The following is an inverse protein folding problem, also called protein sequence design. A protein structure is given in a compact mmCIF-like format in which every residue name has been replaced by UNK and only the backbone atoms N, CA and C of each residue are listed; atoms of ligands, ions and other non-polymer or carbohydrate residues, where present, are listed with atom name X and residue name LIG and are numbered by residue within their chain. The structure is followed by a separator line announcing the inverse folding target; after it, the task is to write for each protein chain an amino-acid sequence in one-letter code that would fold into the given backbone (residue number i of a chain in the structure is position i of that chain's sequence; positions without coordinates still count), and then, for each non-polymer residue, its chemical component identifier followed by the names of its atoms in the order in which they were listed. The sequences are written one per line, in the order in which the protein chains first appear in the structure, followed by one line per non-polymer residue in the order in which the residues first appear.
data_IF_935576790739
#
_entry.id   IF_935576790739
#
_cell.length_a   1.000
_cell.length_b   1.000
_cell.length_c   1.000
_cell.angle_alpha   90.00
_cell.angle_beta   90.00
_cell.angle_gamma   90.00
#
_symmetry.space_group_name_H-M   'P 1'
#
loop_
_entity.id
_entity.type
_entity.pdbx_description
1 polymer ?
#
# COMPACT_ATOMS: atom_id res chain seq x y z
N UNK A 1 -8.82 41.74 -17.33
CA UNK A 1 -8.81 39.90 -18.19
C UNK A 1 -7.22 40.01 -17.68
N UNK A 2 -6.47 40.19 -17.26
CA UNK A 2 -4.94 39.61 -17.50
C UNK A 2 -5.06 38.28 -16.78
N UNK A 3 -5.53 38.18 -15.45
CA UNK A 3 -5.64 36.97 -14.69
C UNK A 3 -5.47 35.86 -15.56
N UNK A 4 -7.01 36.20 -15.56
CA UNK A 4 -7.47 34.64 -16.62
C UNK A 4 -7.34 34.12 -17.53
N UNK A 5 -5.99 34.39 -18.23
CA UNK A 5 -5.18 34.28 -19.69
C UNK A 5 -3.35 33.90 -18.24
N UNK A 6 -3.16 34.48 -17.20
CA UNK A 6 -2.19 33.23 -16.89
C UNK A 6 -2.74 32.57 -15.87
N UNK A 7 -3.70 32.39 -15.35
CA UNK A 7 -4.18 31.18 -14.91
C UNK A 7 -4.77 29.75 -15.63
N UNK A 8 -5.27 30.33 -17.22
CA UNK A 8 -5.39 29.14 -18.29
C UNK A 8 -3.63 28.79 -18.50
N UNK A 9 -2.67 29.35 -18.62
CA UNK A 9 -1.41 29.56 -19.25
C UNK A 9 -0.63 28.13 -17.76
N UNK A 10 -1.11 29.06 -16.99
CA UNK A 10 -0.68 28.05 -15.65
C UNK A 10 -1.14 26.94 -15.26
N UNK A 11 -2.70 27.01 -15.40
CA UNK A 11 -3.04 25.77 -15.45
C UNK A 11 -2.38 24.79 -16.35
N UNK A 12 -2.55 25.18 -18.03
CA UNK A 12 -2.24 24.27 -18.92
C UNK A 12 -0.90 23.48 -18.76
N UNK A 13 0.10 24.18 -18.17
CA UNK A 13 1.80 23.91 -17.97
C UNK A 13 1.28 23.03 -16.97
N UNK A 14 0.88 22.98 -15.46
CA UNK A 14 1.15 22.14 -14.48
C UNK A 14 -0.03 20.65 -15.10
N UNK A 15 -1.08 20.61 -15.93
CA UNK A 15 -1.28 19.38 -16.59
C UNK A 15 -0.69 18.82 -17.50
N UNK A 16 -0.09 19.50 -18.31
CA UNK A 16 1.28 19.20 -19.15
C UNK A 16 2.01 18.45 -18.16
N UNK A 17 2.42 18.90 -17.29
CA UNK A 17 3.69 18.21 -15.96
C UNK A 17 2.84 16.78 -15.79
N UNK A 18 2.26 17.26 -15.18
CA UNK A 18 1.53 15.73 -14.70
C UNK A 18 0.90 14.71 -15.96
N UNK A 19 0.79 15.68 -16.70
CA UNK A 19 0.15 14.43 -17.99
C UNK A 19 1.37 13.55 -18.53
N UNK A 20 2.18 13.77 -18.18
CA UNK A 20 3.64 13.57 -18.71
C UNK A 20 3.88 12.98 -17.80
N UNK A 21 4.38 12.95 -16.73
CA UNK A 21 4.74 12.02 -15.47
C UNK A 21 3.58 10.88 -15.57
N UNK A 22 2.13 11.29 -15.64
CA UNK A 22 1.92 10.05 -15.04
C UNK A 22 1.48 8.66 -16.68
N UNK A 23 1.91 9.62 -17.61
CA UNK A 23 2.23 8.58 -18.92
C UNK A 23 3.11 7.93 -18.63
N UNK A 24 4.46 8.30 -18.33
CA UNK A 24 5.63 7.97 -18.27
C UNK A 24 5.58 6.27 -16.95
N UNK A 25 5.08 7.16 -15.71
CA UNK A 25 4.65 6.05 -15.15
C UNK A 25 3.72 5.04 -15.51
N UNK A 26 2.72 5.16 -16.34
CA UNK A 26 1.76 4.22 -16.67
C UNK A 26 2.42 3.39 -17.36
N UNK A 27 3.20 4.02 -18.68
CA UNK A 27 3.91 2.97 -19.57
C UNK A 27 5.04 2.23 -19.08
N UNK A 28 6.09 2.41 -17.81
CA UNK A 28 7.02 1.93 -17.12
C UNK A 28 6.11 1.01 -16.72
N UNK A 29 5.19 1.41 -15.76
CA UNK A 29 4.30 -0.10 -14.83
C UNK A 29 3.91 -0.78 -15.90
N UNK A 30 3.27 -1.00 -17.53
CA UNK A 30 3.11 -1.98 -18.71
C UNK A 30 3.76 -2.36 -18.87
N UNK A 31 5.66 -1.62 -19.44
CA UNK A 31 6.36 -2.64 -19.87
C UNK A 31 7.11 -3.44 -18.52
N UNK A 32 6.91 -3.36 -17.63
CA UNK A 32 7.49 -4.19 -16.46
C UNK A 32 6.56 -4.85 -15.98
N UNK A 33 5.33 -5.08 -16.34
CA UNK A 33 4.61 -6.38 -16.31
C UNK A 33 4.76 -7.08 -17.69
N UNK A 34 4.65 -6.42 -18.70
CA UNK A 34 4.65 -7.12 -19.97
C UNK A 34 6.38 -7.88 -19.82
N UNK A 35 7.37 -7.70 -18.94
CA UNK A 35 8.87 -8.11 -19.30
C UNK A 35 8.76 -9.17 -18.04
N UNK A 36 7.76 -9.05 -16.87
CA UNK A 36 7.65 -10.20 -15.97
C UNK A 36 6.67 -11.13 -16.57
N UNK A 37 5.19 -11.28 -17.27
CA UNK A 37 5.21 -11.99 -18.13
C UNK A 37 5.74 -12.45 -19.31
N UNK A 38 6.47 -12.11 -19.95
CA UNK A 38 7.53 -13.04 -20.75
C UNK A 38 8.58 -13.56 -19.46
N UNK A 39 9.14 -13.09 -18.60
CA UNK A 39 10.19 -14.15 -18.05
C UNK A 39 9.19 -15.21 -17.64
N UNK A 40 8.34 -15.14 -16.79
CA UNK A 40 7.11 -16.19 -16.21
C UNK A 40 6.65 -17.24 -17.43
N UNK A 41 6.86 -16.50 -19.01
CA UNK A 41 6.18 -17.49 -19.59
C UNK A 41 7.21 -18.34 -20.37
N UNK A 42 8.84 -17.55 -20.18
CA UNK A 42 9.87 -18.69 -20.76
C UNK A 42 10.17 -19.15 -20.22
N UNK A 43 10.66 -18.66 -18.71
CA UNK A 43 11.36 -19.45 -17.52
C UNK A 43 10.82 -20.25 -16.92
N UNK A 44 8.86 -20.14 -16.78
CA UNK A 44 7.96 -21.38 -16.03
C UNK A 44 8.13 -20.84 -14.14
N UNK A 45 7.55 -21.55 -13.99
CA UNK A 45 7.67 -21.52 -12.24
C UNK A 45 8.57 -23.17 -11.72
N UNK A 46 9.24 -23.18 -10.48
CA UNK A 46 10.01 -24.28 -10.23
C UNK A 46 9.34 -24.28 -8.88
N UNK A 47 9.64 -25.71 -8.26
CA UNK A 47 9.54 -26.12 -6.77
C UNK A 47 10.08 -25.19 -6.03
N UNK A 48 9.83 -24.33 -5.10
CA UNK A 48 10.19 -23.43 -3.96
C UNK A 48 11.28 -24.67 -3.42
N UNK A 49 10.56 -25.64 -2.35
CA UNK A 49 11.79 -26.47 -2.07
C UNK A 49 12.92 -27.16 -2.64
N UNK A 50 13.11 -26.83 -4.00
CA UNK A 50 14.54 -27.45 -4.44
C UNK A 50 15.05 -26.38 -5.22
N UNK A 51 14.73 -24.91 -4.62
CA UNK A 51 16.01 -24.00 -5.13
C UNK A 51 17.24 -23.69 -3.77
N UNK A 52 17.98 -23.47 -3.75
CA UNK A 52 18.94 -23.13 -2.88
C UNK A 52 18.98 -21.15 -2.67
N UNK A 53 19.95 -20.80 -1.62
CA UNK A 53 19.50 -19.87 -1.36
C UNK A 53 19.70 -18.41 -2.33
N UNK A 54 21.03 -19.21 -2.91
CA UNK A 54 21.54 -18.31 -4.39
C UNK A 54 20.52 -17.98 -5.05
N UNK A 55 19.49 -18.82 -5.36
CA UNK A 55 18.12 -18.90 -6.31
C UNK A 55 17.25 -18.22 -5.67
N UNK A 56 16.97 -18.18 -4.43
CA UNK A 56 15.81 -17.41 -4.19
C UNK A 56 16.31 -16.06 -4.21
N UNK A 57 17.66 -15.64 -4.16
CA UNK A 57 18.39 -14.29 -4.52
C UNK A 57 17.58 -13.74 -5.47
N UNK A 58 17.28 -14.53 -6.44
CA UNK A 58 16.87 -14.10 -8.04
C UNK A 58 15.26 -13.99 -7.74
N UNK A 59 14.59 -13.95 -6.82
CA UNK A 59 12.92 -13.74 -6.39
C UNK A 59 12.70 -14.15 -7.81
N UNK A 60 12.68 -15.83 -8.02
CA UNK A 60 11.53 -16.25 -8.80
C UNK A 60 10.42 -16.54 -8.69
N UNK A 61 9.45 -16.37 -9.75
CA UNK A 61 8.07 -16.89 -9.51
C UNK A 61 8.38 -18.33 -9.25
N UNK A 62 7.62 -19.20 -8.85
CA UNK A 62 7.48 -20.39 -7.98
C UNK A 62 6.35 -20.76 -8.01
N UNK A 63 6.16 -22.41 -7.56
CA UNK A 63 5.22 -22.97 -7.44
C UNK A 63 6.28 -24.12 -6.40
N UNK A 64 5.33 -24.86 -5.64
CA UNK A 64 5.23 -25.98 -4.54
C UNK A 64 4.56 -26.10 -3.45
N UNK A 65 5.09 -27.16 -2.90
CA UNK A 65 3.81 -27.61 -1.94
C UNK A 65 4.33 -27.01 -0.64
N UNK A 66 3.46 -26.71 0.64
CA UNK A 66 3.84 -26.34 1.76
C UNK A 66 3.21 -27.76 2.58
N UNK A 67 4.03 -28.48 3.49
CA UNK A 67 3.84 -29.70 4.23
C UNK A 67 3.92 -29.27 5.81
N UNK A 68 4.83 -28.57 5.72
CA UNK A 68 4.80 -27.73 7.73
C UNK A 68 4.68 -26.54 7.50
N UNK A 69 4.35 -26.21 9.00
CA UNK A 69 4.24 -24.41 9.35
C UNK A 69 4.34 -25.51 10.59
N UNK A 70 5.19 -23.99 11.00
CA UNK A 70 6.15 -24.26 12.06
C UNK A 70 5.61 -23.21 13.29
N UNK A 71 5.43 -21.94 12.56
CA UNK A 71 4.76 -20.64 13.68
C UNK A 71 4.12 -19.58 13.12
N UNK A 72 3.29 -18.87 13.11
CA UNK A 72 2.69 -18.02 12.78
C UNK A 72 3.00 -16.74 13.95
N UNK A 73 4.75 -16.05 13.23
CA UNK A 73 5.47 -15.03 13.91
C UNK A 73 5.28 -13.91 13.88
N UNK A 74 4.16 -13.62 12.79
CA UNK A 74 3.98 -11.64 12.43
C UNK A 74 2.79 -11.89 11.61
N UNK A 75 1.85 -10.58 12.44
CA UNK A 75 0.71 -10.34 11.18
C UNK A 75 0.31 -9.13 11.22
N UNK A 76 -0.42 -8.51 10.29
CA UNK A 76 -0.78 -7.33 9.57
C UNK A 76 -2.31 -6.90 9.63
N UNK A 77 -2.61 -6.02 10.38
CA UNK A 77 -3.97 -5.29 10.63
C UNK A 77 -4.50 -4.19 10.54
N UNK A 78 -5.45 -3.83 9.70
CA UNK A 78 -5.93 -2.25 9.45
C UNK A 78 -6.22 -1.75 10.98
N UNK A 79 -5.76 -0.37 11.11
CA UNK A 79 -6.29 0.32 12.28
C UNK A 79 -7.03 1.76 11.95
N UNK A 80 -7.71 2.27 12.71
CA UNK A 80 -8.11 3.47 12.65
C UNK A 80 -7.94 4.19 14.20
N UNK A 81 -6.51 5.55 14.29
CA UNK A 81 -6.03 6.22 14.66
C UNK A 81 -5.24 4.99 15.99
N UNK A 82 -5.32 4.03 15.61
CA UNK A 82 -4.34 2.99 16.09
C UNK A 82 -5.45 1.86 16.95
N UNK A 83 -6.37 1.69 16.92
CA UNK A 83 -7.66 1.08 17.21
C UNK A 83 -7.73 -0.07 15.99
N UNK A 84 -7.20 -1.28 16.39
CA UNK A 84 -7.74 -2.66 15.58
C UNK A 84 -9.26 -2.83 15.10
N UNK A 85 -9.46 -2.81 13.67
CA UNK A 85 -10.70 -2.30 12.98
C UNK A 85 -11.39 -3.83 12.87
N UNK A 86 -11.13 -5.03 12.63
CA UNK A 86 -11.48 -6.09 12.84
C UNK A 86 -10.36 -7.26 13.89
N UNK A 87 -11.27 -8.15 14.20
CA UNK A 87 -10.49 -9.44 15.12
C UNK A 87 -9.34 -10.40 14.04
N UNK A 88 -10.15 -10.22 12.55
CA UNK A 88 -9.27 -11.07 11.83
C UNK A 88 -8.08 -10.02 11.13
N UNK A 89 -6.56 -10.81 10.87
CA UNK A 89 -6.00 -10.16 10.53
C UNK A 89 -5.90 -10.25 8.78
N UNK A 90 -5.09 -9.16 8.42
CA UNK A 90 -5.41 -8.90 6.80
C UNK A 90 -4.07 -9.34 5.99
N UNK A 91 -3.29 -9.87 7.04
CA UNK A 91 -2.37 -10.66 6.24
C UNK A 91 -1.77 -11.77 7.51
N UNK A 92 -0.94 -12.66 7.63
CA UNK A 92 -0.40 -13.48 8.43
C UNK A 92 1.23 -14.02 7.93
N UNK A 93 2.03 -13.87 8.71
CA UNK A 93 3.27 -14.55 8.32
C UNK A 93 3.72 -15.74 9.00
N UNK A 94 3.84 -16.99 8.06
CA UNK A 94 4.61 -17.66 8.54
C UNK A 94 5.59 -18.55 8.41
N UNK A 95 6.64 -18.81 9.81
CA UNK A 95 7.51 -19.44 9.29
C UNK A 95 6.98 -20.85 8.99
N UNK A 96 7.54 -21.45 7.84
CA UNK A 96 8.01 -22.84 6.65
C UNK A 96 9.29 -23.23 6.62
N UNK A 97 9.50 -24.66 6.33
CA UNK A 97 10.59 -25.29 6.07
C UNK A 97 10.60 -25.23 4.74
N UNK A 98 11.40 -25.33 3.78
CA UNK A 98 12.51 -25.58 2.76
C UNK A 98 12.52 -27.46 2.85
N UNK A 99 11.77 -28.32 2.08
CA UNK A 99 11.67 -29.50 2.37
C UNK A 99 12.46 -30.31 1.12
N UNK A 100 12.94 -30.83 0.87
CA UNK A 100 14.33 -31.51 -0.08
C UNK A 100 13.41 -32.38 -0.62
N UNK A 101 13.42 -33.40 -1.56
CA UNK A 101 12.65 -34.55 -2.00
C UNK A 101 13.39 -35.66 -1.18
N UNK A 102 14.41 -35.55 -0.60
CA UNK A 102 14.69 -36.58 0.65
C UNK A 102 14.57 -36.07 2.23
N UNK A 103 13.66 -35.01 2.24
CA UNK A 103 13.24 -34.73 3.63
C UNK A 103 13.75 -33.84 4.23
N UNK A 104 14.87 -33.64 3.59
CA UNK A 104 15.41 -32.81 5.04
C UNK A 104 14.90 -31.38 4.42
N UNK A 105 15.29 -30.93 6.19
CA UNK A 105 14.79 -29.40 6.41
C UNK A 105 16.34 -28.46 6.51
N UNK A 106 16.84 -27.51 5.28
CA UNK A 106 18.03 -26.99 5.37
C UNK A 106 17.74 -25.42 5.85
N UNK A 107 16.72 -24.94 5.03
CA UNK A 107 16.30 -23.63 5.27
C UNK A 107 14.65 -23.76 5.68
N UNK A 108 14.67 -22.14 6.35
CA UNK A 108 13.28 -22.16 6.84
C UNK A 108 12.82 -20.34 5.68
N UNK A 109 11.68 -20.15 5.62
CA UNK A 109 11.43 -19.21 4.88
C UNK A 109 10.25 -18.68 5.58
N UNK A 110 9.85 -17.13 5.21
CA UNK A 110 8.26 -16.48 5.30
C UNK A 110 7.25 -17.28 4.15
N UNK A 111 6.00 -17.98 4.60
CA UNK A 111 5.00 -17.30 3.96
C UNK A 111 3.88 -16.52 4.21
N UNK A 112 4.16 -15.38 3.37
CA UNK A 112 2.78 -14.55 3.16
C UNK A 112 1.69 -15.12 2.77
N UNK A 113 0.95 -15.10 4.03
CA UNK A 113 -0.86 -15.20 3.79
C UNK A 113 -1.86 -14.96 4.04
N UNK A 114 -2.83 -14.76 3.19
CA UNK A 114 -4.43 -13.87 3.16
C UNK A 114 -5.65 -14.98 3.59
N UNK A 115 -6.75 -13.91 4.01
CA UNK A 115 -7.17 -15.30 4.79
C UNK A 115 -7.71 -16.14 3.57
N UNK A 116 -7.72 -16.49 2.54
CA UNK A 116 -7.85 -17.69 1.80
C UNK A 116 -7.20 -18.98 2.00
N UNK A 117 -5.90 -18.51 2.30
CA UNK A 117 -5.21 -20.07 3.08
C UNK A 117 -4.87 -20.36 4.83
N UNK A 118 -6.08 -19.47 5.30
CA UNK A 118 -5.66 -19.18 6.83
C UNK A 118 -5.97 -21.30 7.68
N UNK A 119 -7.38 -21.66 6.97
CA UNK A 119 -7.54 -22.73 7.30
C UNK A 119 -6.97 -23.96 6.72
N UNK A 120 -6.52 -23.74 5.64
CA UNK A 120 -5.53 -24.89 5.02
C UNK A 120 -4.40 -25.04 6.23
N UNK A 121 -3.98 -23.45 6.44
CA UNK A 121 -2.51 -23.46 6.96
C UNK A 121 -2.11 -23.46 8.48
N UNK A 122 -3.74 -23.22 9.06
CA UNK A 122 -3.75 -23.65 10.10
C UNK A 122 -4.08 -25.68 10.62
N UNK A 123 -4.58 -25.91 9.79
CA UNK A 123 -4.38 -27.12 9.61
C UNK A 123 -3.67 -27.83 9.68
N UNK A 124 -2.40 -27.44 8.44
CA UNK A 124 -1.01 -27.79 8.43
C UNK A 124 -0.41 -27.31 9.63
N UNK A 125 -0.61 -26.12 10.32
CA UNK A 125 0.72 -25.97 12.20
C UNK A 125 -0.22 -27.00 12.79
N UNK A 126 -1.63 -27.73 13.16
CA UNK A 126 -1.71 -28.65 13.90
C UNK A 126 -1.14 -29.64 13.50
N UNK A 127 -1.13 -30.42 12.36
CA UNK A 127 -0.99 -31.51 12.07
C UNK A 127 0.77 -31.59 11.92
N UNK A 128 1.55 -30.41 11.83
CA UNK A 128 2.95 -30.51 12.22
C UNK A 128 3.65 -31.17 13.09
N UNK A 129 2.59 -30.62 14.46
CA UNK A 129 2.80 -30.82 15.58
C UNK A 129 2.34 -32.16 16.23
N UNK A 130 1.43 -32.83 15.57
CA UNK A 130 0.34 -34.35 15.94
C UNK A 130 1.29 -35.53 15.85
N UNK A 131 1.70 -36.00 17.47
CA UNK A 131 2.35 -37.41 17.24
C UNK A 131 1.55 -38.58 16.82
N UNK A 132 0.28 -38.18 16.65
CA UNK A 132 -0.58 -39.20 16.18
C UNK A 132 -0.57 -39.57 14.68
N UNK A 133 0.30 -38.97 13.81
CA UNK A 133 0.97 -39.21 12.47
C UNK A 133 -0.76 -39.31 11.86
N UNK A 134 -1.33 -38.59 11.24
CA UNK A 134 -2.38 -39.01 10.53
C UNK A 134 -2.33 -39.90 9.27
N UNK A 135 -3.24 -40.70 8.46
CA UNK A 135 -2.85 -41.68 7.58
C UNK A 135 -2.88 -40.70 6.30
N UNK A 136 -3.47 -39.52 6.16
CA UNK A 136 -3.28 -38.33 5.19
C UNK A 136 -2.73 -37.41 5.54
N UNK A 137 -1.81 -36.56 5.48
CA UNK A 137 -1.78 -34.80 5.95
C UNK A 137 -2.38 -34.30 4.27
N UNK A 138 -2.53 -32.81 5.23
CA UNK A 138 -3.05 -32.07 4.65
C UNK A 138 -2.05 -31.12 4.04
N UNK A 139 -2.02 -31.08 2.53
CA UNK A 139 -0.77 -30.05 1.62
C UNK A 139 -1.62 -28.75 1.32
N UNK A 140 -0.79 -27.92 0.97
CA UNK A 140 -1.04 -26.61 0.21
C UNK A 140 -0.74 -26.53 -0.81
N UNK A 141 -0.78 -26.66 -2.48
CA UNK A 141 0.10 -26.16 -3.33
C UNK A 141 0.05 -25.24 -3.65
N UNK A 142 0.77 -24.21 -3.79
CA UNK A 142 1.20 -22.94 -4.72
C UNK A 142 1.39 -23.26 -5.89
N UNK A 143 0.57 -22.70 -7.11
CA UNK A 143 0.78 -22.78 -8.43
C UNK A 143 1.45 -21.74 -9.02
N UNK A 144 1.17 -20.49 -8.54
CA UNK A 144 1.66 -18.81 -8.97
C UNK A 144 1.93 -17.93 -8.29
N UNK A 145 3.13 -18.65 -7.27
CA UNK A 145 3.79 -17.86 -6.67
C UNK A 145 5.19 -17.52 -6.95
N UNK A 146 5.72 -16.18 -5.89
CA UNK A 146 7.19 -15.52 -5.99
C UNK A 146 7.67 -15.05 -4.73
N UNK A 147 9.19 -15.54 -4.98
CA UNK A 147 9.89 -14.95 -4.06
C UNK A 147 10.10 -13.79 -3.74
N UNK A 148 9.80 -12.90 -2.79
CA UNK A 148 10.26 -11.62 -2.46
C UNK A 148 11.29 -11.25 -1.19
N UNK A 149 11.55 -10.55 -1.05
CA UNK A 149 12.49 -10.06 0.19
C UNK A 149 11.84 -10.18 1.27
N UNK A 150 12.03 -10.39 2.54
CA UNK A 150 11.33 -9.80 3.61
C UNK A 150 10.68 -8.01 3.71
N UNK A 151 10.26 -8.03 3.94
CA UNK A 151 10.44 -6.76 4.19
C UNK A 151 11.30 -6.00 5.72
N UNK A 152 11.65 -5.29 5.69
CA UNK A 152 12.61 -5.11 6.76
C UNK A 152 12.30 -5.09 8.39
N UNK A 153 10.86 -4.38 7.93
CA UNK A 153 10.13 -4.28 9.43
C UNK A 153 9.65 -5.70 10.35
N UNK A 154 9.15 -6.70 8.91
CA UNK A 154 8.80 -7.82 9.38
C UNK A 154 9.84 -8.79 9.58
N UNK A 155 11.32 -8.52 8.89
CA UNK A 155 12.75 -9.11 9.12
C UNK A 155 13.10 -9.45 10.11
N UNK A 156 13.20 -7.57 10.91
CA UNK A 156 13.17 -7.46 12.52
C UNK A 156 12.41 -8.29 13.14
N UNK A 157 10.87 -8.26 13.14
CA UNK A 157 10.10 -9.09 13.65
C UNK A 157 10.43 -10.92 13.99
N UNK A 158 10.97 -11.39 12.40
CA UNK A 158 11.60 -12.79 12.53
C UNK A 158 12.65 -12.83 13.20
N UNK A 159 13.41 -12.73 13.29
CA UNK A 159 14.93 -12.53 13.71
C UNK A 159 14.55 -12.12 15.49
N UNK A 160 13.89 -11.40 15.91
CA UNK A 160 14.04 -10.95 17.47
C UNK A 160 12.79 -12.26 17.79
N UNK A 161 11.62 -12.94 17.40
CA UNK A 161 11.10 -13.51 17.76
C UNK A 161 12.02 -15.37 17.51
N UNK A 162 13.27 -15.41 16.48
CA UNK A 162 14.09 -16.55 16.50
C UNK A 162 14.66 -16.68 17.69
N UNK A 163 15.37 -15.31 18.01
CA UNK A 163 16.21 -15.10 19.79
C UNK A 163 15.16 -15.83 20.93
N UNK A 164 14.69 -14.61 20.71
CA UNK A 164 13.70 -14.20 22.03
C UNK A 164 11.97 -14.61 22.54
N UNK A 165 11.33 -14.92 20.99
CA UNK A 165 9.91 -15.00 21.00
C UNK A 165 9.77 -16.35 21.47
N UNK A 166 8.10 -16.51 21.92
CA UNK A 166 8.19 -17.73 22.63
C UNK A 166 7.43 -18.81 20.85
N UNK A 167 8.26 -20.02 20.88
CA UNK A 167 8.24 -21.04 19.91
C UNK A 167 7.24 -22.18 20.46
N UNK A 168 7.63 -22.29 22.20
CA UNK A 168 7.14 -23.73 22.67
C UNK A 168 7.49 -22.67 24.13
N UNK A 169 6.69 -24.05 25.22
CA UNK A 169 6.05 -23.22 26.24
C UNK A 169 7.52 -23.57 27.09
N UNK A 170 8.24 -22.26 27.32
CA UNK A 170 9.61 -21.69 27.74
C UNK A 170 10.67 -21.49 27.30
N UNK A 171 10.78 -20.84 25.58
CA UNK A 171 11.55 -20.94 24.89
C UNK A 171 11.55 -20.45 23.60
N UNK A 172 12.58 -20.19 22.73
CA UNK A 172 12.65 -19.34 21.64
C UNK A 172 12.39 -20.58 20.30
N UNK A 173 12.40 -20.46 19.23
CA UNK A 173 13.29 -21.51 18.24
C UNK A 173 14.41 -21.42 18.10
N UNK A 174 15.16 -20.78 18.56
CA UNK A 174 16.95 -21.14 18.75
C UNK A 174 16.63 -22.01 20.08
N UNK A 175 16.58 -21.82 20.99
CA UNK A 175 16.21 -22.58 21.92
C UNK A 175 15.61 -24.15 21.73
N UNK A 176 14.36 -24.35 21.10
CA UNK A 176 14.25 -25.24 20.34
C UNK A 176 14.90 -26.27 19.61
N UNK A 177 15.73 -25.34 18.63
CA UNK A 177 16.39 -26.38 18.05
C UNK A 177 17.78 -26.66 18.83
N UNK A 178 18.25 -25.72 19.66
CA UNK A 178 19.31 -26.21 20.56
C UNK A 178 18.90 -27.74 20.95
N UNK A 179 17.69 -27.58 21.70
CA UNK A 179 17.31 -29.20 22.65
C UNK A 179 16.90 -30.11 22.05
N UNK A 180 16.25 -29.75 20.84
CA UNK A 180 16.08 -30.84 19.68
C UNK A 180 16.91 -31.69 18.91
N UNK A 181 18.58 -31.00 19.53
CA UNK A 181 19.51 -31.22 18.55
C UNK A 181 18.65 -30.92 16.40
N UNK A 182 18.21 -30.17 16.40
CA UNK A 182 17.61 -30.09 15.37
C UNK A 182 18.86 -29.63 14.20
N UNK A 183 19.86 -28.92 14.16
CA UNK A 183 21.10 -28.56 13.02
C UNK A 183 21.98 -29.52 13.64
N UNK A 184 22.25 -30.21 14.91
CA UNK A 184 23.17 -30.28 15.11
C UNK A 184 24.55 -29.32 15.89
N UNK A 185 23.83 -28.21 15.79
CA UNK A 185 24.81 -27.35 16.53
C UNK A 185 24.11 -26.73 17.50
N UNK A 186 25.19 -26.16 18.75
CA UNK A 186 24.18 -24.92 20.00
C UNK A 186 24.90 -23.73 19.52
N UNK A 187 25.46 -22.89 18.24
CA UNK A 187 25.52 -21.87 17.99
C UNK A 187 24.54 -20.80 17.40
N UNK A 188 23.52 -19.87 17.94
CA UNK A 188 22.58 -19.81 17.83
C UNK A 188 22.59 -18.54 16.62
N UNK A 189 23.85 -18.36 16.14
CA UNK A 189 24.24 -17.48 15.17
C UNK A 189 23.82 -18.29 13.33
N UNK A 190 24.72 -19.89 13.82
CA UNK A 190 24.44 -20.88 12.69
C UNK A 190 23.10 -21.65 12.43
N UNK A 191 22.23 -21.53 13.66
CA UNK A 191 20.78 -21.96 13.65
C UNK A 191 20.15 -20.45 12.85
N UNK A 192 20.39 -19.56 13.43
CA UNK A 192 19.63 -18.40 12.25
C UNK A 192 19.86 -17.75 11.13
N UNK A 193 21.50 -18.48 10.67
CA UNK A 193 22.00 -18.52 9.32
C UNK A 193 20.80 -19.24 8.45
N UNK A 194 20.03 -20.28 9.16
CA UNK A 194 19.32 -21.29 8.23
C UNK A 194 17.84 -20.45 8.09
N UNK A 195 17.20 -19.48 8.65
CA UNK A 195 16.53 -18.77 8.60
C UNK A 195 16.56 -17.84 7.33
N UNK A 196 16.29 -17.54 6.28
CA UNK A 196 16.39 -16.49 5.14
C UNK A 196 15.96 -15.35 4.83
N UNK A 197 15.74 -14.48 4.91
CA UNK A 197 15.41 -13.49 4.57
C UNK A 197 14.64 -12.92 3.27
N UNK A 198 13.30 -14.55 2.95
CA UNK A 198 12.98 -13.99 2.14
C UNK A 198 11.21 -14.62 2.38
N UNK A 199 10.78 -14.40 1.67
CA UNK A 199 8.44 -14.52 1.79
C UNK A 199 8.50 -15.02 0.67
N UNK A 200 7.58 -16.10 0.27
CA UNK A 200 6.56 -16.67 -0.70
C UNK A 200 5.72 -16.11 -0.56
N UNK A 201 5.19 -15.56 -1.86
CA UNK A 201 4.20 -14.37 -1.80
C UNK A 201 2.83 -14.94 -2.74
N UNK A 202 1.78 -15.99 -2.28
CA UNK A 202 1.21 -16.73 -3.21
C UNK A 202 0.73 -15.78 -4.14
N UNK A 203 -0.66 -16.04 -5.20
CA UNK A 203 -1.15 -15.28 -6.50
C UNK A 203 -0.91 -13.95 -6.73
N UNK A 204 0.67 -14.40 -7.18
CA UNK A 204 1.47 -13.85 -7.77
C UNK A 204 1.78 -13.58 -8.90
N UNK A 205 0.88 -14.64 -9.82
CA UNK A 205 1.13 -14.25 -11.60
C UNK A 205 1.12 -13.54 -11.99
N UNK A 206 1.52 -12.95 -12.58
CA UNK A 206 2.44 -11.45 -13.47
C UNK A 206 1.07 -11.01 -14.40
N UNK A 207 0.98 -10.04 -14.91
CA UNK A 207 -0.33 -9.49 -15.75
C UNK A 207 -1.72 -9.13 -15.58
N UNK A 208 -2.32 -9.47 -14.06
CA UNK A 208 -3.05 -8.83 -13.67
C UNK A 208 -3.39 -7.50 -13.21
N UNK A 209 -2.05 -6.54 -13.10
CA UNK A 209 -2.11 -5.15 -12.53
C UNK A 209 -2.36 -4.28 -14.44
N UNK A 210 -1.54 -5.45 -15.47
CA UNK A 210 -1.24 -4.34 -16.83
C UNK A 210 -2.48 -3.44 -16.97
N UNK A 211 -3.63 -3.59 -16.63
CA UNK A 211 -4.54 -2.60 -17.11
C UNK A 211 -4.78 -1.29 -16.06
N UNK A 212 -4.14 -1.26 -14.83
CA UNK A 212 -3.85 -0.19 -14.37
C UNK A 212 -2.75 0.57 -15.06
N UNK A 213 -1.62 0.02 -15.37
CA UNK A 213 -0.46 0.79 -16.17
C UNK A 213 -1.53 1.36 -17.43
N UNK A 214 -2.04 0.80 -18.04
CA UNK A 214 -3.05 1.39 -19.32
C UNK A 214 -4.09 2.40 -18.92
N UNK A 215 -4.75 2.16 -18.02
CA UNK A 215 -5.20 3.28 -17.57
C UNK A 215 -4.86 4.62 -16.69
N UNK A 216 -3.26 4.47 -16.27
CA UNK A 216 -2.63 5.76 -16.05
C UNK A 216 -2.03 6.14 -17.19
N UNK A 217 -1.90 5.01 -17.88
CA UNK A 217 -1.11 6.24 -19.38
C UNK A 217 -2.15 6.79 -19.74
N UNK A 218 -3.32 6.06 -20.38
CA UNK A 218 -4.54 6.97 -20.55
C UNK A 218 -5.08 8.06 -20.00
N UNK A 219 -5.45 8.47 -18.79
CA UNK A 219 -5.46 9.32 -17.74
C UNK A 219 -3.85 10.57 -17.91
N UNK A 220 -3.16 9.98 -18.19
CA UNK A 220 -1.87 11.01 -18.77
C UNK A 220 -2.51 11.65 -20.42
N UNK A 221 -2.26 10.71 -21.02
CA UNK A 221 -2.68 10.95 -22.43
C UNK A 221 -3.56 12.34 -22.35
N UNK A 222 -4.83 11.73 -21.77
CA UNK A 222 -6.06 12.97 -21.68
C UNK A 222 -5.82 14.41 -21.14
N UNK A 223 -4.71 14.27 -19.92
CA UNK A 223 -4.32 15.62 -19.63
C UNK A 223 -3.43 16.36 -20.37
N UNK A 224 -2.88 15.55 -20.82
CA UNK A 224 -2.21 15.98 -22.05
C UNK A 224 -2.75 16.90 -23.31
N UNK A 225 -3.73 16.62 -23.69
CA UNK A 225 -4.62 16.50 -24.43
C UNK A 225 -5.27 18.20 -24.04
N UNK A 226 -5.97 17.86 -22.68
CA UNK A 226 -6.42 19.19 -22.20
C UNK A 226 -5.47 20.67 -22.31
N UNK A 227 -4.48 19.82 -21.97
CA UNK A 227 -2.86 20.91 -21.56
C UNK A 227 -2.96 21.66 -22.99
N UNK A 228 -3.22 21.11 -23.94
CA UNK A 228 -2.68 22.00 -25.11
C UNK A 228 -3.69 22.72 -25.48
N UNK A 229 -4.79 22.11 -25.10
CA UNK A 229 -6.54 23.09 -25.64
C UNK A 229 -6.35 24.42 -24.52
N UNK A 230 -5.62 24.42 -23.43
CA UNK A 230 -5.82 25.54 -22.89
C UNK A 230 -4.95 26.44 -22.99
N UNK A 231 -3.33 25.46 -23.06
CA UNK A 231 -1.96 26.57 -23.47
C UNK A 231 -2.73 27.06 -25.33
N UNK A 232 -3.51 26.08 -25.93
CA UNK A 232 -3.63 27.12 -27.26
C UNK A 232 -4.67 28.34 -26.80
N UNK A 233 -5.91 27.82 -26.27
CA UNK A 233 -6.60 29.21 -26.12
C UNK A 233 -6.07 29.95 -25.14
N UNK A 234 -5.07 29.84 -24.60
CA UNK A 234 -4.44 31.47 -24.09
C UNK A 234 -3.44 31.98 -24.69
N UNK A 235 -2.89 31.37 -25.98
CA UNK A 235 -2.42 31.80 -26.99
C UNK A 235 -3.01 32.51 -28.09
N UNK A 236 -4.47 32.70 -28.45
CA UNK A 236 -5.25 32.76 -29.10
C UNK A 236 -5.62 33.58 -28.57
N UNK A 237 -6.22 34.08 -27.52
CA UNK A 237 -6.71 35.47 -26.74
C UNK A 237 -6.30 36.70 -27.10
N UNK A 238 -7.71 37.04 -27.36
CA UNK A 238 -7.24 38.61 -28.19
C UNK A 238 -6.49 39.82 -26.96
N UNK A 239 -5.20 40.32 -27.51
CA UNK A 239 -4.91 41.55 -26.86
C UNK A 239 -5.85 42.30 -26.68
N UNK A 240 -6.15 43.15 -25.91
CA UNK A 240 -7.04 44.43 -25.97
C UNK A 240 -5.88 45.64 -25.21
N UNK A 241 -5.81 46.25 -26.35
CA UNK A 241 -5.06 47.03 -25.74
C UNK A 241 -5.54 48.03 -25.06
N UNK A 242 -4.25 48.08 -23.75
CA UNK A 242 -4.35 48.71 -22.10
C UNK A 242 -4.69 50.61 -22.53
N UNK A 243 -5.36 50.59 -22.86
CA UNK A 243 -5.63 52.14 -23.21
C UNK A 243 -5.69 52.52 -21.76
N UNK A 244 -4.94 53.23 -21.23
CA UNK A 244 -4.37 53.95 -19.71
C UNK A 244 -6.18 55.19 -20.03
N UNK A 245 -6.77 54.63 -18.86
CA UNK A 245 -7.39 56.36 -18.22
C UNK A 245 -6.89 56.29 -17.19
N UNK A 246 -6.10 58.03 -17.70
CA UNK A 246 -5.31 58.30 -16.39
C UNK A 246 -6.42 59.65 -16.03
N UNK A 247 -7.23 59.87 -14.98
CA UNK A 247 -7.30 61.18 -14.39
C UNK A 247 -8.06 61.20 -13.05
N UNK A 248 -7.45 61.38 -12.10
CA UNK A 248 -7.59 62.21 -11.20
C UNK A 248 -8.62 62.43 -10.08
N UNK A 249 -8.90 62.66 -9.14
CA UNK A 249 -9.40 63.01 -7.84
C UNK A 249 -9.57 64.54 -7.79
N UNK A 250 -10.27 64.62 -7.85
CA UNK A 250 -10.43 65.72 -6.38
C UNK A 250 -11.88 65.55 -5.46
N UNK A 251 -11.44 66.29 -3.77
CA UNK A 251 -12.34 65.96 -3.51
C UNK A 251 -12.93 66.96 -2.67
N UNK A 252 -13.76 66.85 -1.50
CA UNK A 252 -14.71 67.98 -0.89
C UNK A 252 -15.78 67.72 -1.25
N UNK A 253 -17.08 67.67 -0.34
CA UNK A 253 -17.58 68.04 1.68
C UNK A 253 -18.79 67.68 1.74
N UNK A 254 -19.24 67.59 2.84
CA UNK A 254 -20.36 68.22 3.37
C UNK A 254 -21.65 67.23 2.84
N UNK A 255 -22.54 66.31 3.93
CA UNK A 255 -23.79 66.32 4.95
C UNK A 255 -24.78 65.14 5.14
N UNK A 256 -24.94 65.54 6.43
CA UNK A 256 -25.60 64.57 6.82
C UNK A 256 -26.83 65.43 7.90
N UNK A 257 -28.40 65.47 7.94
CA UNK A 257 -28.88 64.55 8.82
C UNK A 257 -29.81 63.55 8.45
N UNK A 258 -30.35 62.23 9.08
CA UNK A 258 -31.81 62.03 9.55
C UNK A 258 -32.49 60.94 8.65
N UNK A 259 -32.94 59.90 9.56
CA UNK A 259 -33.80 58.51 9.71
C UNK A 259 -34.09 57.72 8.93
N UNK A 260 -33.96 56.21 9.33
CA UNK A 260 -34.14 55.06 9.06
C UNK A 260 -35.56 54.84 9.05
N UNK A 261 -36.35 53.63 8.47
CA UNK A 261 -35.68 51.97 9.39
C UNK A 261 -35.34 50.86 8.13
N UNK A 262 -34.27 50.17 8.51
CA UNK A 262 -33.72 49.25 9.22
C UNK A 262 -34.66 47.57 8.98
N UNK A 263 -33.69 47.14 8.41
CA UNK A 263 -33.80 45.61 8.11
C UNK A 263 -32.72 44.75 7.33
N UNK A 264 -31.45 44.20 7.83
CA UNK A 264 -30.23 43.81 6.63
C UNK A 264 -29.42 43.21 7.42
N UNK A 265 -29.31 42.50 8.84
CA UNK A 265 -28.61 41.34 9.52
C UNK A 265 -27.28 41.06 8.76
N UNK A 266 -26.16 41.31 9.39
CA UNK A 266 -24.91 40.30 8.30
C UNK A 266 -24.66 39.11 8.60
N UNK A 267 -25.06 38.12 7.86
CA UNK A 267 -24.75 36.79 8.30
C UNK A 267 -23.35 36.42 8.36
N UNK A 268 -22.81 35.93 9.57
CA UNK A 268 -21.39 35.44 9.65
C UNK A 268 -21.41 34.26 9.61
N UNK A 269 -20.42 34.27 8.39
CA UNK A 269 -20.11 32.73 7.88
C UNK A 269 -19.35 32.37 9.15
N UNK A 270 -19.45 30.68 9.96
CA UNK A 270 -18.86 30.11 10.99
C UNK A 270 -17.73 29.03 10.11
N UNK A 271 -16.74 29.26 10.49
CA UNK A 271 -16.01 27.85 10.14
C UNK A 271 -15.87 26.61 11.14
N UNK A 272 -16.12 25.46 10.52
CA UNK A 272 -15.35 24.15 11.29
C UNK A 272 -13.93 24.33 12.04
N UNK A 273 -14.23 23.97 13.07
CA UNK A 273 -13.17 24.15 13.78
C UNK A 273 -11.87 23.09 13.93
N UNK A 274 -12.91 21.92 13.32
CA UNK A 274 -12.06 20.41 13.29
C UNK A 274 -10.85 20.34 11.64
N UNK A 275 -11.87 20.99 10.72
CA UNK A 275 -11.26 21.05 9.29
C UNK A 275 -11.16 22.15 8.43
N UNK A 276 -11.46 23.13 8.85
CA UNK A 276 -11.71 24.93 8.06
C UNK A 276 -12.96 24.99 7.52
N UNK A 277 -13.69 23.56 7.14
CA UNK A 277 -14.77 23.92 6.17
C UNK A 277 -15.39 25.62 6.17
N UNK A 278 -16.16 25.93 5.27
CA UNK A 278 -17.37 27.22 6.01
C UNK A 278 -18.53 26.18 6.20
N UNK A 279 -19.47 26.89 7.48
CA UNK A 279 -20.81 26.34 7.99
C UNK A 279 -21.83 26.95 7.77
N UNK A 280 -23.05 26.39 7.48
CA UNK A 280 -23.77 27.22 7.40
C UNK A 280 -24.50 27.55 8.84
N UNK A 281 -25.23 28.84 8.76
CA UNK A 281 -25.89 29.35 10.05
C UNK A 281 -26.81 28.23 10.98
N UNK A 282 -26.39 27.45 11.70
CA UNK A 282 -27.06 26.77 12.63
C UNK A 282 -27.06 25.10 12.22
N UNK A 283 -25.76 24.54 11.37
CA UNK A 283 -25.46 23.39 11.16
C UNK A 283 -25.28 22.32 12.54
N UNK A 284 -25.71 21.35 12.68
CA UNK A 284 -25.35 20.35 13.91
C UNK A 284 -24.39 19.83 13.38
N UNK A 285 -23.95 19.40 12.20
CA UNK A 285 -22.81 18.57 11.73
C UNK A 285 -22.01 19.00 10.52
N UNK A 286 -21.02 19.14 10.34
CA UNK A 286 -20.52 19.61 9.39
C UNK A 286 -20.26 18.78 7.92
N UNK A 287 -20.88 19.32 7.17
CA UNK A 287 -20.92 18.65 5.69
C UNK A 287 -19.58 17.93 4.99
N UNK A 288 -18.64 18.68 5.47
CA UNK A 288 -17.35 17.90 4.64
C UNK A 288 -16.48 17.08 5.78
N UNK A 289 -16.67 16.86 7.13
CA UNK A 289 -15.69 16.05 7.60
C UNK A 289 -16.83 15.14 8.85
N UNK A 290 -18.40 15.84 8.96
CA UNK A 290 -19.24 14.85 9.91
C UNK A 290 -19.33 15.15 11.22
N UNK A 291 -18.04 16.31 11.66
CA UNK A 291 -17.79 16.52 13.25
C UNK A 291 -19.44 17.06 13.49
N UNK A 292 -19.73 16.81 15.35
CA UNK A 292 -20.72 17.63 15.55
C UNK A 292 -20.80 18.65 15.98
N UNK A 293 -21.28 19.73 15.58
CA UNK A 293 -21.27 21.13 15.66
C UNK A 293 -22.34 21.13 16.92
N UNK A 294 -21.87 20.98 18.78
CA UNK A 294 -22.74 21.44 19.97
C UNK A 294 -23.08 22.56 20.61
N UNK A 295 -23.89 23.09 20.13
CA UNK A 295 -24.72 24.40 21.08
C UNK A 295 -23.60 25.67 21.02
N UNK A 296 -24.08 26.12 19.99
CA UNK A 296 -23.85 27.74 20.81
C UNK A 296 -25.01 28.79 20.05
N UNK A 297 -25.37 28.18 21.52
CA UNK A 297 -26.71 29.07 21.81
C UNK A 297 -26.23 30.01 23.58
N UNK A 298 -26.13 31.37 23.10
CA UNK A 298 -26.10 32.26 23.68
C UNK A 298 -25.60 33.37 22.67
#
# INVERSE_FOLDING_TARGET
MNSNVNRRKSRGIALLILGVVLLGIGLMAFIGVQSDLKKYETEGTRDFNQLTEAELSGKPYVEGRVEFVFEVFAEEYTTNYGIRLSDDSDKLYYLIPLVTEEGYIDYFVTLEATGRYYDTLNQIYEETWDESLPAVYTELYLEDAKIRSLPSSIEKILYDWCETGEFYQNGSFVDWCVESDFFGTTDSAEIVSHVLPYMIVPDSKPGGSALIGLVMAGIGLALLVVAVVLLNKAKNAPTVPNEAFASEAPAEEFSTPEAAPANAAPSRTNFCPQCGAPLEPGAKFCPSCGAKMEGMHR
#
